data_IF_694457451435
#
_entry.id   IF_694457451435
#
_cell.length_a   1.000
_cell.length_b   1.000
_cell.length_c   1.000
_cell.angle_alpha   90.00
_cell.angle_beta   90.00
_cell.angle_gamma   90.00
#
_symmetry.space_group_name_H-M   'P 1'
#
loop_
_entity.id
_entity.type
_entity.pdbx_description
1 polymer ?
#
# COMPACT_ATOMS: atom_id res chain seq x y z
N UNK A 1 7.36 -27.74 0.65
CA UNK A 1 6.48 -27.18 0.23
C UNK A 1 6.46 -26.02 -0.62
N UNK A 2 5.98 -25.90 -1.58
CA UNK A 2 6.30 -25.13 -3.09
C UNK A 2 6.19 -23.75 -2.77
N UNK A 3 6.90 -22.94 -2.90
CA UNK A 3 6.36 -21.16 -2.83
C UNK A 3 5.63 -20.84 -3.44
N UNK A 4 5.23 -21.22 -4.67
CA UNK A 4 3.80 -21.02 -5.33
C UNK A 4 2.76 -21.06 -4.46
N UNK A 5 2.92 -22.20 -3.93
CA UNK A 5 1.40 -22.57 -3.07
C UNK A 5 1.11 -21.52 -2.00
N UNK A 6 2.44 -21.44 -1.42
CA UNK A 6 2.34 -20.12 -0.15
C UNK A 6 1.56 -18.63 -0.79
N UNK A 7 1.82 -18.66 -1.64
CA UNK A 7 1.87 -17.76 -2.82
C UNK A 7 0.10 -17.37 -3.36
N UNK A 8 -0.21 -18.53 -3.88
CA UNK A 8 -1.80 -19.16 -3.78
C UNK A 8 -2.58 -19.08 -2.85
N UNK A 9 -1.91 -19.44 -1.58
CA UNK A 9 -2.64 -19.77 -0.31
C UNK A 9 -3.05 -17.92 0.10
N UNK A 10 -1.67 -17.11 0.36
CA UNK A 10 -2.31 -15.67 0.66
C UNK A 10 -2.77 -14.76 -0.05
N UNK A 11 -2.91 -15.56 -1.39
CA UNK A 11 -3.98 -14.46 -2.64
C UNK A 11 -4.90 -15.14 -2.85
N UNK A 12 -5.59 -15.79 -2.02
CA UNK A 12 -6.87 -16.65 -2.63
C UNK A 12 -7.91 -16.21 -1.76
N UNK A 13 -8.86 -15.42 -2.16
CA UNK A 13 -9.96 -14.40 -1.65
C UNK A 13 -10.44 -14.49 -0.50
N UNK A 14 -10.97 -15.58 0.22
CA UNK A 14 -11.15 -16.17 1.58
C UNK A 14 -10.20 -15.69 2.42
N UNK A 15 -9.22 -15.84 2.23
CA UNK A 15 -7.71 -15.10 3.03
C UNK A 15 -7.60 -13.66 3.13
N UNK A 16 -7.91 -12.98 1.54
CA UNK A 16 -7.95 -11.38 1.05
C UNK A 16 -9.04 -10.48 2.24
N UNK A 17 -10.47 -11.27 2.09
CA UNK A 17 -11.42 -11.30 3.05
C UNK A 17 -11.44 -11.16 4.78
N UNK A 18 -10.61 -11.76 5.06
CA UNK A 18 -10.29 -12.23 6.40
C UNK A 18 -9.41 -11.12 7.00
N UNK A 19 -8.24 -10.61 5.94
CA UNK A 19 -6.95 -9.33 6.52
C UNK A 19 -7.94 -7.79 6.11
N UNK A 20 -8.94 -7.67 5.22
CA UNK A 20 -9.76 -6.76 4.66
C UNK A 20 -10.62 -6.44 6.39
N UNK A 21 -11.35 -7.96 6.45
CA UNK A 21 -11.78 -7.86 8.22
C UNK A 21 -11.44 -7.25 9.48
N UNK A 22 -10.59 -7.90 9.42
CA UNK A 22 -9.04 -7.46 10.33
C UNK A 22 -8.40 -6.72 10.61
N UNK A 23 -8.53 -5.14 9.36
CA UNK A 23 -7.83 -3.93 9.07
C UNK A 23 -7.86 -2.95 10.26
N UNK A 24 -9.02 -2.80 10.89
CA UNK A 24 -9.06 -1.99 12.16
C UNK A 24 -8.28 -2.28 12.96
N UNK A 25 -8.63 -3.70 13.48
CA UNK A 25 -7.42 -3.97 14.18
C UNK A 25 -5.97 -4.22 14.11
N UNK A 26 -5.36 -4.62 12.89
CA UNK A 26 -4.29 -4.74 12.59
C UNK A 26 -3.25 -3.36 12.43
N UNK A 27 -4.24 -2.18 11.95
CA UNK A 27 -4.21 -0.47 12.41
C UNK A 27 -4.12 -0.18 13.48
N UNK A 28 -4.93 -0.46 14.51
CA UNK A 28 -4.99 -0.21 15.65
C UNK A 28 -3.86 -0.86 16.32
N UNK A 29 -3.71 -1.51 16.33
CA UNK A 29 -2.48 -2.77 16.76
C UNK A 29 -1.31 -2.19 16.33
N UNK A 30 -1.04 -2.04 15.21
CA UNK A 30 0.37 -1.03 14.57
C UNK A 30 0.28 0.20 15.03
N UNK A 31 -0.40 0.81 15.01
CA UNK A 31 -0.58 2.24 15.57
C UNK A 31 -0.27 2.38 16.63
N UNK A 32 -0.58 1.54 18.13
CA UNK A 32 -0.69 1.44 19.48
C UNK A 32 1.09 0.85 19.71
N UNK A 33 1.51 0.09 18.30
CA UNK A 33 3.13 -0.57 18.63
C UNK A 33 4.24 0.96 18.39
N UNK A 34 3.35 1.38 17.82
CA UNK A 34 4.45 2.95 17.18
C UNK A 34 4.38 3.80 18.32
N UNK A 35 3.59 3.81 18.28
CA UNK A 35 3.07 5.08 19.82
C UNK A 35 3.80 4.87 20.82
N UNK A 36 3.89 3.35 21.17
CA UNK A 36 4.79 2.66 22.32
C UNK A 36 6.13 2.87 22.28
N UNK A 37 6.60 2.28 20.79
CA UNK A 37 7.98 2.62 20.41
C UNK A 37 8.06 4.37 20.28
N UNK A 38 8.00 4.82 20.06
CA UNK A 38 7.80 6.67 19.81
C UNK A 38 7.92 6.92 21.27
N UNK A 39 6.91 6.46 21.86
CA UNK A 39 7.19 7.10 23.23
C UNK A 39 7.61 5.90 24.60
N UNK A 40 7.79 5.14 24.51
CA UNK A 40 8.56 4.90 25.68
C UNK A 40 9.88 4.29 25.42
N UNK A 41 10.42 3.79 24.26
CA UNK A 41 12.18 4.14 23.21
C UNK A 41 12.04 4.99 23.44
N UNK A 42 12.06 5.84 22.17
CA UNK A 42 12.64 7.59 21.91
C UNK A 42 12.68 8.17 22.65
N UNK A 43 11.41 8.53 23.73
CA UNK A 43 11.16 9.57 24.06
C UNK A 43 11.33 9.49 25.86
N UNK A 44 12.36 8.06 26.14
CA UNK A 44 11.81 8.06 27.08
C UNK A 44 12.64 9.23 28.44
N UNK A 45 13.66 9.90 27.96
CA UNK A 45 13.97 11.07 29.34
C UNK A 45 13.17 12.55 28.59
N UNK A 46 12.79 12.56 28.09
CA UNK A 46 12.08 13.94 27.15
C UNK A 46 11.25 13.98 28.17
N UNK A 47 11.49 15.57 28.85
CA UNK A 47 10.96 16.47 29.95
C UNK A 47 9.40 16.75 29.13
N UNK A 48 9.06 16.73 28.84
CA UNK A 48 7.44 16.51 27.97
C UNK A 48 6.94 15.64 27.42
N UNK A 49 6.95 14.34 27.94
CA UNK A 49 6.76 12.84 27.31
C UNK A 49 5.56 12.80 27.28
N UNK A 50 4.83 13.09 28.06
CA UNK A 50 3.11 13.06 28.69
C UNK A 50 2.62 13.60 26.93
N UNK A 51 2.74 14.61 26.92
CA UNK A 51 2.35 15.41 25.93
C UNK A 51 3.05 15.25 24.39
N UNK A 52 3.78 14.21 24.46
CA UNK A 52 4.73 14.60 22.95
C UNK A 52 4.00 13.02 22.99
N UNK A 53 3.81 12.54 23.66
CA UNK A 53 2.85 10.43 23.52
C UNK A 53 1.40 11.28 23.62
N UNK A 54 0.60 12.38 23.75
CA UNK A 54 -0.65 12.36 23.09
C UNK A 54 -0.79 13.18 22.04
N UNK A 55 0.58 13.78 21.63
CA UNK A 55 0.32 14.48 20.31
C UNK A 55 0.58 13.39 19.47
N UNK A 56 1.57 12.28 19.54
CA UNK A 56 1.41 10.90 18.60
C UNK A 56 0.32 10.25 18.57
N UNK A 57 -0.32 10.01 19.53
CA UNK A 57 -1.54 9.60 19.61
C UNK A 57 -2.86 9.85 18.73
N UNK A 58 -2.46 11.05 19.06
CA UNK A 58 -3.70 11.83 18.10
C UNK A 58 -3.09 12.31 16.45
N UNK A 59 -1.89 12.16 16.14
CA UNK A 59 -1.46 12.32 14.92
C UNK A 59 -1.83 10.80 14.15
N UNK A 60 -1.13 9.67 15.36
CA UNK A 60 -1.63 8.31 14.46
C UNK A 60 -2.80 7.66 14.56
N UNK A 61 -3.95 7.94 15.47
CA UNK A 61 -5.46 7.72 15.67
C UNK A 61 -5.70 8.70 14.00
N UNK A 62 -5.35 9.86 13.91
CA UNK A 62 -5.70 10.88 12.11
C UNK A 62 -5.42 10.07 11.49
N UNK A 63 -3.95 9.69 11.36
CA UNK A 63 -3.27 8.70 10.02
C UNK A 63 -4.45 7.16 9.63
N UNK A 64 -4.33 6.94 11.33
CA UNK A 64 -4.97 5.22 10.66
C UNK A 64 -6.38 5.04 10.37
N UNK A 65 -7.31 6.17 11.02
CA UNK A 65 -8.38 6.48 11.04
C UNK A 65 -8.91 6.77 9.30
N UNK A 66 -7.89 7.93 8.39
CA UNK A 66 -8.24 8.53 7.66
C UNK A 66 -7.74 7.36 6.42
N UNK A 67 -6.21 6.39 6.78
CA UNK A 67 -6.17 4.98 5.95
C UNK A 67 -7.49 3.87 6.12
N UNK A 68 -8.20 4.28 7.04
CA UNK A 68 -9.80 3.42 7.39
C UNK A 68 -10.44 3.78 6.47
N UNK A 69 -11.00 5.23 6.64
CA UNK A 69 -11.81 6.07 5.56
C UNK A 69 -11.36 5.62 4.02
N UNK A 70 -10.36 5.93 4.01
CA UNK A 70 -9.88 5.59 2.27
C UNK A 70 -9.90 4.25 1.89
N UNK A 71 -9.92 3.65 2.64
CA UNK A 71 -9.98 2.51 1.88
C UNK A 71 -11.98 1.43 2.35
N UNK A 72 -12.47 1.73 3.04
CA UNK A 72 -13.80 1.19 3.37
C UNK A 72 -14.81 2.34 2.71
N UNK A 73 -14.29 4.06 2.87
CA UNK A 73 -15.46 4.50 2.36
C UNK A 73 -15.95 5.27 3.60
N UNK A 74 -17.07 5.83 3.70
CA UNK A 74 -17.57 7.43 5.05
C UNK A 74 -19.07 6.58 4.26
N UNK A 75 -20.03 6.14 5.48
CA UNK A 75 -21.31 6.54 5.41
C UNK A 75 -22.18 6.86 6.47
N UNK A 76 -22.85 7.85 6.21
CA UNK A 76 -23.10 8.79 7.36
C UNK A 76 -25.28 8.50 6.95
N UNK A 77 -25.81 8.60 8.20
CA UNK A 77 -26.94 8.51 7.86
C UNK A 77 -27.64 7.99 6.57
N UNK A 78 -26.96 6.25 6.33
CA UNK A 78 -27.09 5.43 5.37
C UNK A 78 -26.70 6.53 3.74
N UNK A 79 -26.22 7.69 4.11
CA UNK A 79 -25.62 8.22 2.55
C UNK A 79 -24.41 7.91 2.61
N UNK A 80 -23.85 7.29 1.23
CA UNK A 80 -21.99 7.41 1.03
C UNK A 80 -21.64 8.77 0.80
N UNK A 81 -21.04 9.16 1.67
CA UNK A 81 -20.39 10.51 1.73
C UNK A 81 -18.71 10.47 0.88
N UNK A 82 -18.23 8.97 1.13
CA UNK A 82 -17.54 8.73 0.03
C UNK A 82 -17.28 7.08 -0.11
N UNK A 83 -16.98 7.20 -1.34
CA UNK A 83 -16.77 5.33 -1.37
C UNK A 83 -15.33 4.88 -1.36
N UNK A 84 -15.46 3.85 -1.03
CA UNK A 84 -13.63 3.44 -0.52
C UNK A 84 -13.24 2.69 -1.93
N UNK A 85 -12.05 3.21 -1.80
CA UNK A 85 -10.96 2.98 -2.88
C UNK A 85 -10.59 1.53 -2.67
N UNK A 86 -11.07 1.14 -2.13
CA UNK A 86 -10.54 -0.39 -2.20
C UNK A 86 -11.72 -1.75 -2.44
N UNK A 87 -12.06 -2.55 -3.02
CA UNK A 87 -13.37 -3.46 -2.92
C UNK A 87 -12.79 -4.43 -2.28
N UNK A 88 -13.87 -4.73 -1.77
CA UNK A 88 -14.18 -5.36 -0.58
C UNK A 88 -15.61 -6.56 -0.60
N UNK A 89 -14.97 -7.96 -0.79
CA UNK A 89 -16.14 -8.81 -0.93
C UNK A 89 -16.09 -9.23 0.24
N UNK A 90 -17.68 -9.47 1.47
CA UNK A 90 -17.38 -9.89 2.63
C UNK A 90 -17.36 -11.84 2.58
N UNK A 91 -16.50 -12.14 3.67
CA UNK A 91 -16.39 -13.89 3.23
C UNK A 91 -17.27 -14.72 2.99
N UNK A 92 -18.70 -14.20 3.33
CA UNK A 92 -19.93 -14.71 3.32
C UNK A 92 -20.21 -15.33 1.63
N UNK A 93 -19.89 -14.13 1.16
CA UNK A 93 -20.35 -14.08 -0.41
C UNK A 93 -19.27 -14.40 -1.28
N UNK A 94 -17.76 -14.23 -0.89
CA UNK A 94 -16.93 -15.30 -1.28
C UNK A 94 -16.75 -16.74 -1.31
N UNK A 95 -16.53 -17.01 0.60
CA UNK A 95 -17.28 -18.41 -0.14
C UNK A 95 -19.16 -18.89 -0.67
N UNK A 96 -19.57 -18.40 -0.70
CA UNK A 96 -20.95 -18.53 -1.36
C UNK A 96 -20.25 -18.85 -3.26
N UNK A 97 -19.79 -17.43 -3.52
CA UNK A 97 -19.06 -17.72 -4.98
C UNK A 97 -18.89 -19.04 -5.25
N UNK A 98 -16.94 -18.91 -4.38
CA UNK A 98 -16.59 -20.01 -4.32
C UNK A 98 -17.43 -21.73 -4.30
N UNK A 99 -17.94 -21.52 -3.75
CA UNK A 99 -18.97 -23.24 -3.57
C UNK A 99 -19.56 -23.34 -4.70
N UNK A 100 -20.75 -22.10 -5.56
CA UNK A 100 -20.68 -22.44 -6.51
C UNK A 100 -20.05 -22.27 -7.90
N UNK A 101 -18.82 -21.96 -8.23
CA UNK A 101 -18.04 -22.05 -8.73
C UNK A 101 -17.60 -23.65 -8.55
N UNK A 102 -17.60 -24.46 -7.38
CA UNK A 102 -17.08 -25.59 -7.53
C UNK A 102 -18.36 -26.13 -7.90
N UNK A 103 -19.96 -26.32 -7.58
CA UNK A 103 -20.59 -26.81 -8.28
C UNK A 103 -20.49 -26.67 -9.29
N UNK A 104 -20.92 -25.53 -10.04
CA UNK A 104 -20.95 -25.80 -11.18
C UNK A 104 -19.74 -26.27 -11.98
N UNK A 105 -18.45 -26.58 -11.65
CA UNK A 105 -17.53 -27.04 -12.03
C UNK A 105 -17.87 -28.90 -11.91
N UNK A 106 -18.27 -29.32 -10.85
CA UNK A 106 -18.46 -30.49 -10.73
C UNK A 106 -19.51 -31.06 -10.92
N UNK A 107 -20.89 -30.61 -11.27
CA UNK A 107 -21.85 -30.63 -11.95
C UNK A 107 -21.60 -30.92 -13.74
N UNK A 108 -20.51 -30.12 -14.38
CA UNK A 108 -20.19 -30.00 -15.86
C UNK A 108 -19.55 -30.54 -16.09
N UNK A 109 -18.67 -31.45 -15.27
CA UNK A 109 -17.46 -32.76 -15.20
C UNK A 109 -17.56 -33.47 -14.38
N UNK A 110 -17.06 -35.03 -15.00
CA UNK A 110 -16.76 -35.85 -13.84
C UNK A 110 -15.51 -36.03 -13.93
N UNK A 111 -14.80 -36.02 -12.44
CA UNK A 111 -13.59 -36.28 -12.53
C UNK A 111 -13.38 -37.80 -11.81
N UNK A 112 -12.49 -38.25 -12.53
CA UNK A 112 -12.09 -39.50 -12.48
C UNK A 112 -10.66 -39.79 -10.91
N UNK A 113 -10.68 -38.36 -10.48
CA UNK A 113 -9.78 -38.38 -9.06
C UNK A 113 -10.76 -37.71 -7.66
N UNK A 114 -10.92 -38.82 -7.10
CA UNK A 114 -11.72 -39.25 -5.79
C UNK A 114 -11.47 -38.08 -5.37
N UNK A 115 -10.00 -37.94 -5.02
CA UNK A 115 -9.16 -37.41 -4.11
C UNK A 115 -8.94 -35.47 -4.31
N UNK A 116 -8.93 -35.24 -5.55
CA UNK A 116 -9.33 -34.10 -5.80
C UNK A 116 -10.85 -33.53 -5.75
N UNK A 117 -11.79 -34.63 -6.40
CA UNK A 117 -13.22 -34.78 -5.84
C UNK A 117 -13.55 -34.08 -4.50
N UNK A 118 -12.93 -34.71 -3.55
CA UNK A 118 -12.89 -34.97 -2.39
C UNK A 118 -12.73 -33.15 -1.71
N UNK A 119 -11.89 -32.87 -2.20
CA UNK A 119 -10.88 -31.90 -1.74
C UNK A 119 -11.70 -30.37 -2.07
N UNK A 120 -12.19 -30.22 -3.45
CA UNK A 120 -12.92 -29.35 -3.98
C UNK A 120 -14.18 -29.69 -3.13
N UNK A 121 -14.96 -30.57 -3.03
CA UNK A 121 -16.29 -30.76 -2.24
C UNK A 121 -15.77 -30.31 -0.67
N UNK A 122 -14.79 -30.60 0.02
CA UNK A 122 -14.83 -30.14 1.74
C UNK A 122 -14.02 -28.37 1.58
N UNK A 123 -13.87 -27.90 0.66
CA UNK A 123 -13.43 -26.93 0.40
C UNK A 123 -14.57 -25.48 0.31
N UNK A 124 -15.86 -25.72 -0.57
CA UNK A 124 -16.98 -24.48 -0.50
C UNK A 124 -17.25 -23.97 0.37
N UNK A 125 -17.36 -24.52 1.90
CA UNK A 125 -17.40 -23.36 2.96
C UNK A 125 -15.65 -22.81 3.91
N UNK A 126 -15.47 -23.59 3.20
CA UNK A 126 -13.89 -22.92 4.39
C UNK A 126 -12.92 -22.62 3.07
N UNK A 127 -11.88 -21.58 3.66
CA UNK A 127 -10.72 -21.13 2.59
C UNK A 127 -10.11 -22.59 2.58
N UNK A 128 -9.21 -22.26 0.97
CA UNK A 128 -8.17 -23.38 1.12
C UNK A 128 -6.75 -23.81 1.67
N UNK A 129 -6.77 -24.92 2.82
CA UNK A 129 -5.70 -25.23 3.25
C UNK A 129 -4.26 -25.24 1.86
N UNK A 130 -2.97 -25.09 2.47
CA UNK A 130 -1.59 -25.18 1.75
C UNK A 130 -1.72 -26.29 1.24
N UNK A 131 -2.56 -27.66 2.07
CA UNK A 131 -2.64 -28.90 1.32
C UNK A 131 -3.74 -28.89 0.25
N UNK A 132 -5.01 -28.30 0.26
CA UNK A 132 -5.88 -28.41 -0.51
C UNK A 132 -5.21 -27.75 -2.02
N UNK A 133 -4.46 -26.48 -1.93
CA UNK A 133 -3.79 -26.15 -2.95
C UNK A 133 -2.79 -27.00 -3.85
N UNK A 134 -1.93 -27.25 -3.22
CA UNK A 134 -1.28 -28.39 -3.39
C UNK A 134 -1.73 -29.14 -4.55
N UNK A 135 -2.64 -30.04 -3.83
CA UNK A 135 -3.69 -31.18 -4.75
C UNK A 135 -4.88 -30.26 -5.62
N UNK A 136 -4.77 -29.41 -5.79
CA UNK A 136 -5.35 -28.80 -6.85
C UNK A 136 -4.67 -28.45 -8.09
N UNK A 137 -3.47 -27.25 -7.27
CA UNK A 137 -2.39 -27.34 -8.55
C UNK A 137 -1.95 -28.61 -9.34
N UNK A 138 -1.80 -29.60 -8.61
CA UNK A 138 -1.31 -30.49 -9.33
C UNK A 138 -1.62 -31.63 -10.51
N UNK A 139 -3.01 -31.85 -9.86
CA UNK A 139 -4.09 -32.73 -9.92
C UNK A 139 -5.01 -32.47 -11.16
N UNK A 140 -5.43 -31.21 -10.81
CA UNK A 140 -6.65 -29.91 -11.75
C UNK A 140 -5.81 -30.60 -12.99
N UNK A 141 -6.76 -31.21 -14.17
CA UNK A 141 -6.52 -31.03 -15.74
C UNK A 141 -6.24 -29.35 -16.22
N UNK A 142 -5.41 -29.75 -16.90
CA UNK A 142 -4.68 -28.78 -17.56
C UNK A 142 -5.59 -28.25 -18.68
N UNK A 143 -6.49 -28.34 -19.00
CA UNK A 143 -7.13 -27.66 -20.38
C UNK A 143 -8.01 -26.43 -20.08
N UNK A 144 -8.54 -25.34 -20.90
CA UNK A 144 -9.01 -24.33 -20.28
C UNK A 144 -10.19 -24.50 -19.52
N UNK A 145 -10.89 -24.93 -19.62
CA UNK A 145 -12.23 -25.14 -18.53
C UNK A 145 -11.94 -24.78 -17.37
N UNK A 146 -10.77 -25.92 -16.77
CA UNK A 146 -10.21 -25.97 -15.65
C UNK A 146 -9.19 -25.23 -15.36
N UNK A 147 -8.61 -24.48 -16.51
CA UNK A 147 -7.78 -22.85 -15.66
C UNK A 147 -8.32 -22.01 -15.50
N UNK A 148 -9.68 -21.87 -16.29
CA UNK A 148 -11.01 -21.00 -16.03
C UNK A 148 -11.79 -20.72 -14.41
N UNK A 149 -11.64 -21.94 -14.39
CA UNK A 149 -12.35 -22.89 -13.11
C UNK A 149 -11.20 -21.92 -11.78
N UNK A 150 -9.69 -23.11 -12.20
CA UNK A 150 -8.86 -22.30 -11.11
C UNK A 150 -8.81 -20.93 -10.74
N UNK A 151 -8.76 -19.49 -12.03
CA UNK A 151 -8.69 -18.58 -12.10
C UNK A 151 -10.04 -17.79 -11.19
N UNK A 152 -11.33 -18.54 -11.41
CA UNK A 152 -12.19 -18.28 -10.30
C UNK A 152 -12.30 -18.57 -8.69
N UNK A 153 -11.35 -19.60 -8.36
CA UNK A 153 -11.67 -19.59 -7.16
C UNK A 153 -10.23 -19.37 -6.44
N UNK A 154 -8.81 -19.64 -7.56
CA UNK A 154 -7.67 -19.43 -6.69
C UNK A 154 -7.09 -18.52 -7.91
N UNK A 155 -7.58 -17.22 -7.90
CA UNK A 155 -7.17 -16.49 -8.91
C UNK A 155 -6.04 -16.29 -9.60
N UNK A 156 -5.19 -16.65 -10.68
CA UNK A 156 -3.67 -16.48 -10.72
C UNK A 156 -2.89 -15.42 -10.65
N UNK A 157 -1.97 -14.89 -10.57
CA UNK A 157 -1.67 -13.41 -10.39
C UNK A 157 -1.06 -13.04 -12.19
N UNK A 158 -2.01 -12.53 -12.46
CA UNK A 158 -2.07 -11.56 -13.62
C UNK A 158 -0.68 -10.87 -13.63
N UNK A 159 0.03 -11.04 -14.89
CA UNK A 159 1.28 -10.04 -15.57
C UNK A 159 0.78 -8.64 -15.60
N UNK A 160 0.70 -7.64 -14.97
CA UNK A 160 -0.30 -6.36 -15.59
C UNK A 160 0.66 -5.74 -16.59
N UNK A 161 0.05 -5.11 -17.72
CA UNK A 161 0.51 -4.29 -18.59
C UNK A 161 0.88 -2.98 -18.14
N UNK A 162 1.75 -1.99 -18.78
CA UNK A 162 1.81 -0.83 -17.76
C UNK A 162 0.66 -0.07 -18.30
N UNK A 163 -0.44 -0.35 -19.12
CA UNK A 163 -1.77 0.34 -19.34
C UNK A 163 -2.62 0.33 -18.21
N UNK A 164 -2.38 -0.98 -17.42
CA UNK A 164 -3.22 -1.50 -16.48
C UNK A 164 -2.66 -0.46 -15.16
N UNK A 165 -1.43 -0.55 -14.82
CA UNK A 165 -0.69 0.34 -13.77
C UNK A 165 -1.32 2.00 -14.38
N UNK A 166 -0.93 2.33 -15.00
CA UNK A 166 -1.50 3.99 -16.06
C UNK A 166 -2.67 3.68 -14.93
N UNK A 167 -3.90 3.14 -15.21
CA UNK A 167 -5.17 3.03 -14.57
C UNK A 167 -5.29 3.11 -13.16
N UNK A 168 -4.70 2.36 -12.36
CA UNK A 168 -4.40 2.13 -11.51
C UNK A 168 -3.87 2.72 -10.30
N UNK A 169 -2.86 3.81 -11.03
CA UNK A 169 -2.38 5.17 -10.42
C UNK A 169 -2.90 6.02 -9.78
N UNK A 170 -3.81 6.71 -10.28
CA UNK A 170 -4.79 7.25 -9.44
C UNK A 170 -5.72 6.88 -8.36
N UNK A 171 -6.22 5.41 -8.75
CA UNK A 171 -6.61 4.45 -7.33
C UNK A 171 -5.73 4.89 -6.06
N UNK A 172 -4.41 4.23 -6.54
CA UNK A 172 -3.31 3.98 -5.16
C UNK A 172 -2.46 5.78 -4.87
N UNK A 173 -2.79 5.93 -5.40
CA UNK A 173 -2.23 7.45 -5.35
C UNK A 173 -3.33 8.14 -4.23
N UNK A 174 -4.65 8.15 -4.83
CA UNK A 174 -5.53 8.92 -3.67
C UNK A 174 -5.63 8.03 -2.29
N UNK A 175 -5.75 6.63 -2.59
CA UNK A 175 -5.35 5.68 -1.12
C UNK A 175 -3.98 6.18 -0.20
N UNK A 176 -3.07 6.66 -0.76
CA UNK A 176 -1.54 7.06 0.04
C UNK A 176 -1.60 8.62 0.29
N UNK A 177 -2.53 9.64 -0.67
CA UNK A 177 -3.13 10.74 0.09
C UNK A 177 -3.52 11.12 1.10
N UNK A 178 -4.48 10.40 0.93
CA UNK A 178 -5.81 10.53 2.62
C UNK A 178 -5.05 10.34 3.68
N UNK A 179 -4.46 9.28 4.01
CA UNK A 179 -3.64 8.92 5.81
C UNK A 179 -2.17 10.23 5.64
N UNK A 180 -1.54 10.73 4.42
CA UNK A 180 -0.90 11.16 4.52
C UNK A 180 -1.65 12.93 5.03
N UNK A 181 -2.66 13.12 4.41
CA UNK A 181 -3.27 14.57 4.55
C UNK A 181 -3.93 14.38 5.70
N UNK A 182 -4.33 12.62 6.21
CA UNK A 182 -5.01 12.85 7.74
C UNK A 182 -3.96 12.73 8.48
N UNK A 183 -2.76 12.39 8.73
CA UNK A 183 -1.61 12.45 9.46
C UNK A 183 -1.02 14.12 9.98
N UNK A 184 -0.93 15.19 8.65
CA UNK A 184 -0.79 16.30 8.45
C UNK A 184 -2.02 17.05 9.33
N UNK A 185 -3.36 16.95 9.16
CA UNK A 185 -4.65 17.67 10.00
C UNK A 185 -4.51 16.71 11.08
N UNK A 186 -4.49 16.20 11.71
CA UNK A 186 -4.07 15.29 13.57
C UNK A 186 -2.51 15.43 14.12
N UNK A 187 -1.53 16.41 13.40
CA UNK A 187 -0.81 16.70 13.83
C UNK A 187 -1.08 18.34 13.95
N UNK A 188 -1.76 18.82 13.22
CA UNK A 188 -2.11 20.23 13.31
C UNK A 188 -2.98 20.42 14.40
N UNK A 189 -4.24 19.74 14.51
CA UNK A 189 -4.91 19.81 15.81
C UNK A 189 -4.24 18.93 17.35
N UNK A 190 -2.91 18.22 16.98
CA UNK A 190 -2.74 18.14 18.08
C UNK A 190 -1.69 19.04 18.90
N UNK A 191 -1.40 20.16 18.08
CA UNK A 191 -0.52 21.49 18.02
C UNK A 191 -1.09 21.97 18.54
N UNK A 192 -2.30 22.50 18.25
CA UNK A 192 -3.54 23.23 18.49
C UNK A 192 -4.27 22.99 19.70
N UNK A 193 -4.28 21.48 20.11
CA UNK A 193 -5.05 21.13 21.45
C UNK A 193 -3.87 21.01 22.64
N UNK A 194 -2.63 21.28 22.62
CA UNK A 194 -1.75 21.00 23.19
C UNK A 194 -1.10 22.71 23.51
N UNK A 195 -1.62 23.52 22.91
CA UNK A 195 -0.88 24.92 22.71
C UNK A 195 0.34 25.02 22.60
N UNK A 196 0.80 24.36 21.37
CA UNK A 196 2.09 24.24 20.81
C UNK A 196 2.60 24.27 19.53
N UNK A 197 1.29 25.15 18.57
CA UNK A 197 1.18 25.32 17.06
C UNK A 197 2.07 26.94 16.98
N UNK A 198 2.72 26.18 16.28
CA UNK A 198 3.38 27.61 15.12
C UNK A 198 3.12 27.70 13.70
N UNK A 199 3.47 28.46 13.22
CA UNK A 199 3.74 28.35 11.75
C UNK A 199 4.58 27.83 11.29
N UNK A 200 5.93 27.68 11.86
CA UNK A 200 7.38 26.39 11.22
C UNK A 200 7.11 25.11 10.99
N UNK A 201 6.32 24.69 12.83
CA UNK A 201 5.53 23.91 12.86
C UNK A 201 4.77 23.08 11.53
N UNK A 202 3.76 23.51 11.30
CA UNK A 202 2.54 23.95 10.34
C UNK A 202 3.51 23.76 9.12
N UNK A 203 3.94 24.62 8.59
CA UNK A 203 4.83 24.02 7.80
C UNK A 203 5.79 23.17 7.11
N UNK A 204 6.27 22.47 8.63
CA UNK A 204 7.50 21.29 8.51
C UNK A 204 6.25 20.32 8.01
N UNK A 205 4.85 19.84 8.94
CA UNK A 205 3.69 19.22 9.01
C UNK A 205 3.90 19.07 7.04
N UNK A 206 3.23 19.81 6.72
CA UNK A 206 2.80 20.48 5.10
C UNK A 206 3.87 20.35 3.88
N UNK A 207 5.05 20.67 3.89
CA UNK A 207 6.23 19.79 3.50
C UNK A 207 6.58 18.59 3.77
N UNK A 208 6.52 17.66 4.68
CA UNK A 208 6.94 16.62 5.10
C UNK A 208 5.59 15.59 4.54
N UNK A 209 4.27 16.46 4.28
CA UNK A 209 3.30 15.45 3.47
C UNK A 209 3.39 15.53 2.31
N UNK A 210 3.82 16.60 1.60
CA UNK A 210 4.07 16.93 0.37
C UNK A 210 5.64 16.14 0.05
N UNK A 211 6.34 15.81 0.53
CA UNK A 211 7.87 14.99 0.53
C UNK A 211 6.89 13.38 0.21
N UNK A 212 6.84 13.10 1.27
CA UNK A 212 5.90 11.67 1.68
C UNK A 212 4.97 11.67 0.45
N UNK A 213 4.10 11.90 0.00
CA UNK A 213 3.06 11.89 -0.94
C UNK A 213 3.67 11.86 -2.07
N UNK A 214 4.72 12.73 -2.53
CA UNK A 214 5.26 13.05 -4.08
C UNK A 214 7.22 11.64 -3.85
N UNK A 215 7.37 11.72 -2.65
CA UNK A 215 8.30 10.81 -3.27
C UNK A 215 8.30 9.56 -2.69
N UNK A 216 7.31 9.35 -1.82
CA UNK A 216 7.00 7.83 -1.57
C UNK A 216 5.82 7.16 -1.58
N UNK A 217 5.11 7.78 -2.79
CA UNK A 217 3.38 7.14 -3.21
C UNK A 217 3.42 7.69 -4.62
N UNK A 218 3.24 9.36 -4.70
CA UNK A 218 2.61 9.28 -6.54
C UNK A 218 3.96 8.82 -7.71
N UNK A 219 4.77 9.81 -7.53
CA UNK A 219 6.41 9.32 -8.17
C UNK A 219 6.83 8.14 -8.44
N UNK A 220 6.68 7.41 -7.22
CA UNK A 220 6.82 5.63 -7.27
C UNK A 220 5.98 5.05 -8.52
N UNK A 221 4.33 5.03 -8.24
CA UNK A 221 3.58 4.39 -9.13
C UNK A 221 3.54 4.87 -10.68
N UNK A 222 3.96 6.54 -10.93
CA UNK A 222 4.54 6.79 -12.30
C UNK A 222 5.77 6.33 -12.93
N UNK A 223 6.48 6.68 -11.80
CA UNK A 223 7.81 5.85 -12.50
C UNK A 223 8.01 3.81 -12.51
N UNK A 224 7.58 3.33 -12.22
CA UNK A 224 6.94 2.38 -12.15
C UNK A 224 6.43 2.01 -13.47
N UNK A 225 5.33 2.57 -13.47
CA UNK A 225 4.54 2.35 -14.85
C UNK A 225 5.04 3.21 -16.37
N UNK A 226 5.95 4.15 -15.90
CA UNK A 226 6.91 4.62 -16.84
C UNK A 226 7.73 3.94 -17.35
N UNK A 227 8.65 3.19 -16.47
CA UNK A 227 9.95 2.29 -17.01
C UNK A 227 9.21 0.98 -17.58
N UNK A 228 8.16 0.24 -16.97
CA UNK A 228 7.83 -0.48 -17.74
C UNK A 228 6.96 -0.53 -19.02
N UNK A 229 6.26 0.96 -19.34
CA UNK A 229 5.70 1.35 -20.78
C UNK A 229 6.81 1.24 -21.53
N UNK A 230 7.99 1.70 -21.02
CA UNK A 230 9.45 2.10 -22.07
C UNK A 230 9.81 0.51 -22.61
N UNK A 231 10.32 0.12 -21.20
CA UNK A 231 10.49 -1.89 -22.03
C UNK A 231 9.76 -2.25 -22.50
N UNK A 232 8.32 -2.33 -22.42
CA UNK A 232 6.82 -3.55 -23.23
C UNK A 232 7.26 -2.50 -24.60
N UNK A 233 7.51 -1.32 -24.62
CA UNK A 233 8.06 -0.49 -26.42
C UNK A 233 9.35 -0.88 -26.72
N UNK A 234 10.30 -0.95 -26.37
CA UNK A 234 11.21 -1.44 -26.54
C UNK A 234 11.30 -2.89 -27.16
N UNK A 235 10.65 -3.65 -26.53
CA UNK A 235 10.13 -5.14 -26.72
C UNK A 235 9.27 -5.55 -27.84
N UNK A 236 8.41 -4.70 -28.21
CA UNK A 236 7.47 -4.22 -29.07
C UNK A 236 8.50 -4.20 -30.68
N UNK A 237 9.12 -2.85 -30.10
CA UNK A 237 10.09 -2.87 -31.35
C UNK A 237 11.29 -3.74 -31.49
N UNK A 238 11.69 -4.73 -31.10
CA UNK A 238 12.58 -5.70 -30.87
C UNK A 238 13.85 -5.35 -30.45
N UNK A 239 14.19 -3.86 -29.77
CA UNK A 239 15.47 -3.21 -29.50
C UNK A 239 15.33 -4.30 -28.71
N UNK A 240 15.08 -4.50 -27.46
CA UNK A 240 15.51 -5.39 -26.63
C UNK A 240 14.46 -7.15 -26.48
N UNK A 241 15.38 -8.09 -25.98
CA UNK A 241 14.53 -9.44 -25.71
C UNK A 241 13.45 -9.33 -24.73
N UNK A 242 12.44 -9.75 -25.44
CA UNK A 242 11.33 -10.06 -24.21
C UNK A 242 11.76 -10.27 -22.82
N UNK A 243 11.05 -9.61 -21.47
CA UNK A 243 11.48 -9.51 -20.01
C UNK A 243 11.06 -10.54 -19.72
N UNK A 244 11.80 -11.26 -18.70
CA UNK A 244 11.28 -12.58 -17.88
C UNK A 244 10.70 -11.68 -16.84
N UNK A 245 9.88 -12.17 -15.49
CA UNK A 245 9.14 -11.33 -14.68
C UNK A 245 10.06 -11.06 -14.02
N UNK A 246 11.00 -11.14 -13.34
CA UNK A 246 12.39 -11.09 -12.36
C UNK A 246 12.94 -9.98 -13.11
N UNK A 247 13.23 -9.56 -14.31
CA UNK A 247 13.75 -8.29 -15.69
C UNK A 247 12.70 -7.24 -15.21
N UNK A 248 11.56 -7.43 -15.18
CA UNK A 248 10.64 -6.68 -15.00
C UNK A 248 10.19 -6.18 -13.82
N UNK A 249 10.52 -6.93 -13.06
CA UNK A 249 10.79 -6.30 -11.85
C UNK A 249 11.56 -5.33 -11.37
N UNK A 250 12.87 -5.71 -11.78
CA UNK A 250 14.28 -5.07 -11.81
C UNK A 250 13.68 -3.93 -12.60
N UNK A 251 13.32 -3.53 -13.61
CA UNK A 251 13.09 -2.25 -14.27
C UNK A 251 12.08 -1.56 -13.43
N UNK A 252 11.27 -1.87 -12.93
CA UNK A 252 10.00 -1.36 -12.29
C UNK A 252 10.86 -0.62 -10.77
N UNK A 253 11.11 -1.25 -10.45
CA UNK A 253 12.18 -1.01 -9.34
C UNK A 253 13.18 0.00 -9.24
N UNK A 254 14.11 0.00 -10.91
CA UNK A 254 14.93 1.30 -10.99
C UNK A 254 13.95 2.18 -11.82
N UNK A 255 12.36 2.58 -12.17
CA UNK A 255 11.72 3.21 -11.88
C UNK A 255 11.15 4.16 -11.27
N UNK A 256 10.67 3.13 -10.23
CA UNK A 256 10.78 3.71 -8.55
C UNK A 256 11.85 4.33 -8.05
N UNK A 257 12.95 3.97 -8.13
CA UNK A 257 14.17 4.80 -7.70
C UNK A 257 14.50 5.99 -8.06
N UNK A 258 14.45 6.03 -9.51
CA UNK A 258 15.15 7.23 -10.32
C UNK A 258 13.66 7.90 -10.48
N UNK A 259 12.25 7.73 -10.26
CA UNK A 259 11.50 8.51 -10.54
C UNK A 259 10.91 9.32 -9.30
N UNK A 260 10.41 8.19 -8.27
CA UNK A 260 9.97 8.18 -7.07
C UNK A 260 11.31 9.01 -5.80
N UNK A 261 12.32 7.64 -5.87
CA UNK A 261 12.83 8.65 -4.65
C UNK A 261 13.71 9.76 -5.47
N UNK A 262 14.66 9.80 -6.07
CA UNK A 262 15.38 10.71 -6.88
C UNK A 262 14.34 11.86 -7.17
N UNK A 263 13.85 11.71 -8.09
CA UNK A 263 13.30 12.79 -9.03
C UNK A 263 12.32 13.17 -8.02
N UNK A 264 10.83 12.62 -7.23
CA UNK A 264 10.13 12.86 -6.38
C UNK A 264 11.10 13.94 -5.26
N UNK A 265 11.92 13.52 -4.42
CA UNK A 265 12.71 14.15 -3.64
C UNK A 265 12.65 15.39 -4.08
N UNK A 266 13.54 16.02 -5.01
CA UNK A 266 14.04 17.02 -5.91
C UNK A 266 12.30 17.77 -5.95
N UNK A 267 11.59 16.96 -6.72
CA UNK A 267 10.28 18.00 -6.90
C UNK A 267 9.68 18.41 -5.35
N UNK A 268 9.44 17.36 -4.51
CA UNK A 268 8.77 17.91 -3.11
C UNK A 268 9.83 18.98 -2.46
N UNK A 269 11.02 18.97 -2.80
CA UNK A 269 12.02 20.21 -1.93
C UNK A 269 11.76 21.28 -2.56
N UNK A 270 11.64 21.10 -4.34
CA UNK A 270 11.31 22.60 -4.56
C UNK A 270 10.13 23.25 -4.45
N UNK A 271 8.83 22.15 -4.31
CA UNK A 271 7.69 22.78 -3.81
C UNK A 271 7.46 23.26 -2.66
N UNK A 272 8.43 22.52 -1.76
CA UNK A 272 8.49 23.15 -0.65
C UNK A 272 9.66 24.38 -0.14
N UNK A 273 10.43 24.45 -0.80
CA UNK A 273 10.99 26.07 -1.05
C UNK A 273 10.21 26.75 -1.93
N UNK A 274 9.76 26.50 -3.00
CA UNK A 274 9.38 27.57 -3.93
C UNK A 274 7.73 27.92 -3.69
N UNK A 275 7.13 27.00 -2.88
CA UNK A 275 5.28 27.31 -2.69
C UNK A 275 5.07 27.83 -1.29
N UNK A 276 5.66 26.55 -0.55
CA UNK A 276 5.11 26.21 0.96
C UNK A 276 6.03 27.07 1.94
N UNK A 277 7.63 27.47 1.51
CA UNK A 277 8.09 28.50 2.40
C UNK A 277 7.09 29.76 2.43
N UNK A 278 7.53 30.27 1.03
CA UNK A 278 6.21 31.73 1.19
C UNK A 278 5.23 31.97 1.13
N UNK A 279 4.47 30.96 1.71
CA UNK A 279 3.41 30.82 2.30
C UNK A 279 3.45 30.65 3.76
N UNK A 280 4.32 30.38 3.92
CA UNK A 280 4.78 30.49 5.69
C UNK A 280 5.94 31.33 6.00
N UNK A 281 5.80 32.60 5.08
CA UNK A 281 6.78 33.49 5.56
C UNK A 281 8.32 32.94 5.74
N UNK A 282 8.51 31.81 5.30
CA UNK A 282 9.81 31.62 5.52
C UNK A 282 10.69 32.07 4.01
N UNK A 283 11.64 32.99 4.16
CA UNK A 283 13.00 33.56 3.05
C UNK A 283 13.94 32.45 2.96
N UNK A 284 14.50 32.07 2.16
CA UNK A 284 15.78 31.24 1.53
C UNK A 284 16.70 31.95 1.14
N UNK A 285 17.99 31.74 1.23
CA UNK A 285 19.52 31.94 0.57
C UNK A 285 19.25 31.63 -0.84
N UNK A 286 19.10 32.91 -1.81
CA UNK A 286 19.79 32.20 -3.05
C UNK A 286 20.47 30.87 -3.47
N UNK A 287 21.58 30.77 -2.54
CA UNK A 287 22.02 29.42 -3.22
C UNK A 287 22.19 28.44 -2.01
N UNK A 288 20.98 27.74 -1.41
CA UNK A 288 20.42 27.46 -0.88
C UNK A 288 20.50 25.59 -1.06
N UNK A 289 21.32 24.79 -1.44
CA UNK A 289 21.39 23.50 -2.08
C UNK A 289 19.67 22.19 -1.71
N UNK A 290 19.30 22.33 -2.89
CA UNK A 290 17.63 21.55 -2.78
C UNK A 290 17.66 20.93 -1.45
N UNK A 291 18.57 19.90 -1.42
CA UNK A 291 18.15 19.08 -0.08
C UNK A 291 18.98 19.39 1.11
N UNK A 292 18.74 20.73 1.41
CA UNK A 292 18.67 20.97 2.94
C UNK A 292 17.18 21.10 3.53
N UNK A 293 16.35 20.73 2.77
CA UNK A 293 14.93 20.50 3.56
C UNK A 293 15.09 18.92 3.64
N UNK A 294 15.50 17.82 2.74
CA UNK A 294 14.87 17.19 3.27
C UNK A 294 15.84 16.23 2.67
N UNK A 295 16.80 14.88 3.17
CA UNK A 295 17.40 13.82 1.99
C UNK A 295 16.25 12.47 2.21
N UNK A 296 16.25 11.81 1.04
CA UNK A 296 16.10 10.38 0.88
C UNK A 296 17.27 9.44 1.99
N UNK A 297 16.26 8.86 2.55
CA UNK A 297 16.77 7.79 3.88
C UNK A 297 16.51 6.47 3.87
N UNK A 298 17.19 5.37 3.90
CA UNK A 298 17.01 4.04 3.74
C UNK A 298 15.90 3.18 4.31
N UNK A 299 14.57 4.05 5.34
CA UNK A 299 13.67 3.61 5.85
C UNK A 299 11.95 4.59 4.66
N UNK A 300 12.61 5.68 3.81
CA UNK A 300 11.86 5.94 2.43
C UNK A 300 12.51 4.55 1.58
N UNK A 301 13.44 4.61 1.13
CA UNK A 301 13.93 3.32 0.70
C UNK A 301 13.72 1.93 0.86
N UNK A 302 12.83 1.97 2.25
CA UNK A 302 11.97 0.19 2.62
C UNK A 302 10.74 0.64 2.40
N UNK A 303 10.24 1.81 2.58
CA UNK A 303 8.96 2.15 2.16
C UNK A 303 8.51 2.25 1.08
N UNK A 304 9.50 2.84 -0.17
CA UNK A 304 9.79 2.40 -1.44
C UNK A 304 9.89 0.58 -2.09
N UNK A 305 10.43 0.15 -1.12
CA UNK A 305 10.63 -1.23 -0.73
C UNK A 305 9.31 -1.99 -0.53
N UNK A 306 8.24 -1.53 0.01
CA UNK A 306 6.89 -1.76 0.10
C UNK A 306 5.95 -1.74 -0.88
N UNK A 307 6.62 -0.29 -2.13
CA UNK A 307 6.37 -0.76 -3.29
C UNK A 307 6.53 -1.92 -4.21
N UNK A 308 7.78 -2.54 -3.72
CA UNK A 308 8.20 -3.75 -3.90
C UNK A 308 6.49 -4.85 -3.90
N UNK A 309 5.34 -4.30 -2.98
CA UNK A 309 4.88 -4.80 -2.75
C UNK A 309 3.43 -4.23 -3.81
N UNK A 310 3.81 -3.01 -4.65
CA UNK A 310 2.94 -2.34 -5.57
C UNK A 310 3.72 -3.36 -7.10
N UNK A 311 4.87 -4.04 -6.87
CA UNK A 311 5.97 -4.64 -7.57
C UNK A 311 5.51 -6.38 -7.60
N UNK A 312 4.83 -6.65 -6.67
CA UNK A 312 4.19 -7.80 -6.20
C UNK A 312 3.08 -8.18 -6.59
N UNK A 313 2.23 -6.76 -6.58
CA UNK A 313 1.17 -6.54 -8.02
C UNK A 313 0.98 -6.34 -9.27
N UNK A 314 2.04 -6.43 -9.40
CA UNK A 314 2.60 -6.36 -10.64
C UNK A 314 3.22 -7.82 -11.34
N UNK A 315 3.84 -8.63 -10.21
CA UNK A 315 3.76 -10.13 -10.35
C UNK A 315 2.62 -10.73 -10.43
N UNK A 316 1.24 -9.90 -9.57
CA UNK A 316 0.58 -10.76 -9.42
C UNK A 316 -0.32 -11.39 -8.26
N UNK A 317 0.55 -10.63 -7.67
CA UNK A 317 0.09 -11.32 -5.61
C UNK A 317 -1.00 -10.02 -5.42
N UNK A 318 -2.27 -10.34 -4.79
CA UNK A 318 -3.60 -9.86 -4.09
C UNK A 318 -3.25 -9.52 -3.12
N UNK A 319 -2.57 -9.83 -1.94
CA UNK A 319 -2.47 -9.90 -0.53
C UNK A 319 -1.84 -8.35 -0.23
N UNK A 320 -1.39 -7.78 -1.12
CA UNK A 320 -0.56 -6.43 -1.14
C UNK A 320 -1.56 -5.44 -0.88
N UNK A 321 -2.97 -5.45 -1.81
CA UNK A 321 -3.56 -4.51 -1.64
C UNK A 321 -4.18 -4.48 -0.48
N UNK A 322 -4.54 -5.22 0.64
CA UNK A 322 -4.91 -4.85 2.23
C UNK A 322 -3.87 -4.55 2.77
N UNK A 323 -2.50 -4.80 2.71
CA UNK A 323 -1.07 -4.19 3.04
C UNK A 323 -1.22 -2.20 3.03
N UNK A 324 -1.27 -2.22 1.83
CA UNK A 324 -1.30 -0.70 1.71
C UNK A 324 -1.40 0.31 3.06
N UNK A 325 -2.55 0.67 3.20
CA UNK A 325 -3.37 1.08 4.41
C UNK A 325 -2.23 1.19 5.43
N UNK A 326 -1.76 0.23 5.63
CA UNK A 326 -0.94 -0.11 6.56
C UNK A 326 0.59 1.13 6.87
N UNK A 327 1.27 0.84 5.62
CA UNK A 327 2.16 1.37 4.64
C UNK A 327 2.30 2.88 4.77
N UNK A 328 1.00 3.28 4.60
CA UNK A 328 0.45 4.67 3.63
C UNK A 328 0.00 5.31 5.41
N UNK A 329 -0.46 4.81 6.13
CA UNK A 329 -0.46 4.97 7.94
C UNK A 329 0.99 5.64 8.35
N UNK A 330 1.90 5.10 8.08
CA UNK A 330 3.47 5.45 8.52
C UNK A 330 3.94 6.90 8.08
N UNK A 331 3.80 6.43 6.67
CA UNK A 331 3.84 8.06 6.08
C UNK A 331 2.87 9.16 6.32
N UNK A 332 1.73 8.77 7.06
CA UNK A 332 0.85 9.77 7.23
C UNK A 332 1.31 10.01 8.48
N UNK A 333 2.03 9.39 9.59
CA UNK A 333 2.00 9.62 11.01
C UNK A 333 3.34 10.77 10.67
N UNK A 334 4.45 10.22 9.71
CA UNK A 334 5.52 10.93 9.73
C UNK A 334 5.67 12.69 8.87
N UNK A 335 4.73 12.50 8.73
CA UNK A 335 3.79 14.19 7.88
C UNK A 335 3.60 14.99 9.18
N UNK A 336 2.64 14.18 9.58
CA UNK A 336 2.14 14.50 10.75
C UNK A 336 2.75 14.93 12.02
N UNK A 337 3.73 14.80 12.25
CA UNK A 337 4.91 14.76 13.27
C UNK A 337 5.71 16.09 12.55
N UNK A 338 5.70 16.41 10.97
CA UNK A 338 6.40 17.31 10.83
C UNK A 338 8.05 16.79 10.46
N UNK A 339 7.86 15.38 10.17
CA UNK A 339 9.59 14.73 10.30
C UNK A 339 10.34 15.47 9.71
N UNK A 340 11.64 15.50 9.72
CA UNK A 340 12.85 16.26 9.06
C UNK A 340 14.15 15.83 9.35
N UNK A 341 14.76 15.02 8.65
CA UNK A 341 16.40 14.89 9.09
C UNK A 341 17.66 15.50 8.82
N UNK A 342 17.18 16.92 8.54
CA UNK A 342 17.82 17.80 8.84
C UNK A 342 17.79 18.45 10.21
N UNK A 343 16.52 18.04 11.15
CA UNK A 343 16.76 18.69 12.47
C UNK A 343 16.06 17.54 13.83
N UNK A 344 17.32 16.90 13.76
CA UNK A 344 17.99 16.25 15.08
C UNK A 344 17.66 17.15 16.11
N UNK A 345 16.88 17.66 16.46
CA UNK A 345 16.58 18.14 17.88
C UNK A 345 15.07 18.51 17.92
N UNK A 346 14.20 17.41 18.04
CA UNK A 346 12.54 16.97 18.31
C UNK A 346 12.30 16.23 19.19
#
# INVERSE_FOLDING_TARGET
MKILTVAKYIDQPAVLSKLHSKMPAVLTGTGAAVWGYETFHKQKDHPHKARKAFKNAVTIASAAGASFVGVRGLKIGGKTIFKGLMEYTPIEKVLKNQAQAIDKFLSARNLDDETLEKTLKNAKNRKFSLSDIDIISDRLPKDKKSKEFLHEILPEPENLSSKEIFGEIKRLSLIGLIPVAGGVAGGITSDIITGTGSQKKTANKVKEGVYQYLANIFLCNVGAGAALFASEKMTARKLIKPLTPVKKLGVILAGITATGIIGGSIIANYISKKCIDPLFGKKHSKNENIYSERKPEPLDIALHADDIATAGVLSGFKWIEPALPIMYFISGYRAGIGYRNNNQQS
#
